data_IF_536446439465
#
_entry.id   IF_536446439465
#
_cell.length_a   1.000
_cell.length_b   1.000
_cell.length_c   1.000
_cell.angle_alpha   90.00
_cell.angle_beta   90.00
_cell.angle_gamma   90.00
#
_symmetry.space_group_name_H-M   'P 1'
#
loop_
_entity.id
_entity.type
_entity.pdbx_description
1 polymer ?
#
# COMPACT_ATOMS: atom_id res chain seq x y z
N UNK A 1 -5.94 -28.06 -12.03
CA UNK A 1 -4.77 -28.29 -11.05
C UNK A 1 -5.62 -27.53 -9.49
N UNK A 2 -4.65 -28.31 -8.93
CA UNK A 2 -5.37 -27.21 -7.49
C UNK A 2 -4.41 -26.73 -7.36
N UNK A 3 -4.03 -25.36 -7.21
CA UNK A 3 -3.11 -24.30 -7.19
C UNK A 3 -3.13 -23.64 -5.66
N UNK A 4 -2.08 -24.24 -5.25
CA UNK A 4 -1.53 -23.17 -4.00
C UNK A 4 -1.41 -22.35 -3.55
N UNK A 5 -1.72 -21.57 -2.46
CA UNK A 5 -0.76 -20.28 -1.80
C UNK A 5 0.45 -20.42 -1.37
N UNK A 6 1.43 -19.37 -1.51
CA UNK A 6 2.38 -19.75 -0.77
C UNK A 6 2.00 -19.93 0.18
N UNK A 7 1.40 -19.09 1.12
CA UNK A 7 1.09 -19.17 3.18
C UNK A 7 0.33 -20.78 3.03
N UNK A 8 -0.31 -21.36 1.97
CA UNK A 8 -0.88 -22.56 2.12
C UNK A 8 0.60 -23.77 2.20
N UNK A 9 1.66 -23.71 1.25
CA UNK A 9 2.83 -24.29 1.48
C UNK A 9 3.25 -24.03 2.91
N UNK A 10 3.03 -23.12 3.18
CA UNK A 10 4.17 -22.86 4.70
C UNK A 10 2.97 -22.94 5.41
N UNK A 11 2.08 -22.95 5.80
CA UNK A 11 1.05 -24.11 6.91
C UNK A 11 1.21 -25.67 6.67
N UNK A 12 1.22 -26.13 5.51
CA UNK A 12 1.03 -27.57 5.49
C UNK A 12 2.73 -27.88 5.89
N UNK A 13 4.14 -27.43 5.99
CA UNK A 13 5.03 -27.43 6.11
C UNK A 13 5.30 -27.23 8.23
N UNK A 14 3.98 -26.93 8.20
CA UNK A 14 4.01 -27.22 9.86
C UNK A 14 4.36 -25.78 10.61
N UNK A 15 4.34 -24.26 9.49
CA UNK A 15 4.59 -23.09 10.09
C UNK A 15 2.93 -22.52 10.37
N UNK A 16 2.89 -21.67 11.18
CA UNK A 16 2.00 -20.49 11.57
C UNK A 16 1.69 -19.53 10.81
N UNK A 17 0.75 -19.53 9.71
CA UNK A 17 0.57 -19.09 8.75
C UNK A 17 -0.76 -17.36 9.15
N UNK A 18 -0.11 -16.34 9.32
CA UNK A 18 -0.78 -15.02 10.07
C UNK A 18 -1.07 -14.17 8.73
N UNK A 19 -1.81 -13.58 8.86
CA UNK A 19 -2.44 -12.39 8.14
C UNK A 19 -2.71 -11.39 8.33
N UNK A 20 -1.75 -9.82 8.23
CA UNK A 20 -2.48 -8.75 8.80
C UNK A 20 -2.27 -7.85 7.73
N UNK A 21 -3.62 -7.10 7.89
CA UNK A 21 -4.32 -6.11 7.13
C UNK A 21 -4.55 -6.47 5.30
N UNK A 22 -4.03 -6.02 4.27
CA UNK A 22 -4.61 -6.12 2.93
C UNK A 22 -3.67 -7.06 2.04
N UNK A 23 -3.66 -8.25 2.10
CA UNK A 23 -2.80 -9.25 1.09
C UNK A 23 -3.46 -9.29 -0.34
N UNK A 24 -4.75 -10.07 -0.10
CA UNK A 24 -5.43 -10.22 -1.35
C UNK A 24 -6.29 -8.99 -2.06
N UNK A 25 -6.81 -8.72 -2.95
CA UNK A 25 -7.46 -7.54 -3.31
C UNK A 25 -8.75 -7.62 -3.16
N UNK A 26 -9.13 -6.17 -2.70
CA UNK A 26 -10.54 -5.88 -2.45
C UNK A 26 -10.48 -4.50 -1.98
N UNK A 27 -12.08 -4.01 -1.99
CA UNK A 27 -12.21 -2.87 -2.32
C UNK A 27 -11.49 -1.87 -1.13
N UNK A 28 -10.74 -0.65 -1.87
CA UNK A 28 -10.50 0.32 -0.60
C UNK A 28 -10.83 1.31 -1.13
N UNK A 29 -11.25 2.15 0.33
CA UNK A 29 -11.23 2.20 1.70
C UNK A 29 -12.58 1.21 2.09
N UNK A 30 -13.47 0.88 1.24
CA UNK A 30 -14.82 -0.28 1.79
C UNK A 30 -14.75 -1.03 2.67
N UNK A 31 -13.99 -2.04 2.29
CA UNK A 31 -13.58 -3.21 2.94
C UNK A 31 -12.51 -2.94 4.13
N UNK A 32 -11.80 -1.92 4.48
CA UNK A 32 -11.08 -1.56 5.58
C UNK A 32 -12.08 -2.13 6.38
N UNK A 33 -11.14 -2.98 7.91
CA UNK A 33 -11.61 -3.80 8.52
C UNK A 33 -12.97 -4.57 8.69
N UNK A 34 -12.46 -5.28 7.40
CA UNK A 34 -13.30 -6.90 7.10
C UNK A 34 -12.36 -7.52 6.25
N UNK A 35 -12.79 -8.89 6.07
CA UNK A 35 -11.93 -10.06 5.41
C UNK A 35 -11.53 -9.89 4.17
N UNK A 36 -12.54 -9.03 3.34
CA UNK A 36 -12.94 -9.06 1.74
C UNK A 36 -13.18 -10.11 1.07
N UNK A 37 -11.84 -10.30 -0.06
CA UNK A 37 -11.75 -11.38 -0.86
C UNK A 37 -11.08 -12.13 -0.21
N UNK A 38 -10.81 -12.88 0.71
CA UNK A 38 -9.83 -13.08 1.17
C UNK A 38 -9.42 -15.14 0.93
N UNK A 39 -8.38 -15.43 1.14
CA UNK A 39 -9.01 -17.06 1.22
C UNK A 39 -8.66 -17.70 2.41
N UNK A 40 -9.44 -18.68 3.38
CA UNK A 40 -9.14 -18.50 4.54
C UNK A 40 -8.19 -19.90 4.52
N UNK A 41 -8.18 -20.97 3.50
CA UNK A 41 -6.93 -21.90 3.42
C UNK A 41 -5.75 -21.62 3.37
N UNK A 42 -5.67 -20.11 3.36
CA UNK A 42 -4.05 -19.21 3.19
C UNK A 42 -3.76 -19.27 4.36
N UNK A 43 -4.40 -19.02 5.54
CA UNK A 43 -4.29 -18.32 6.79
C UNK A 43 -4.79 -19.42 7.95
N UNK A 44 -3.91 -19.27 9.35
CA UNK A 44 -4.77 -20.12 10.69
C UNK A 44 -4.92 -18.73 11.50
N UNK A 45 -4.60 -17.70 11.43
CA UNK A 45 -5.14 -16.68 12.18
C UNK A 45 -4.52 -15.15 10.51
N UNK A 46 -5.95 -14.20 11.03
CA UNK A 46 -6.12 -12.88 10.45
C UNK A 46 -6.79 -11.41 11.42
N UNK A 47 -5.85 -10.92 10.79
CA UNK A 47 -6.17 -10.23 11.36
C UNK A 47 -6.53 -8.19 10.72
N UNK A 48 -7.96 -7.87 10.75
CA UNK A 48 -8.20 -6.57 9.63
C UNK A 48 -8.10 -5.60 10.19
N UNK A 49 -7.09 -4.54 10.57
CA UNK A 49 -7.15 -3.33 11.05
C UNK A 49 -8.21 -2.26 10.70
N UNK A 50 -8.40 -1.63 11.68
CA UNK A 50 -9.47 -0.64 11.13
C UNK A 50 -9.09 1.06 11.86
N UNK A 51 -8.66 1.85 11.21
CA UNK A 51 -7.97 2.90 12.33
C UNK A 51 -9.50 4.25 11.87
N UNK A 52 -8.23 5.70 12.22
CA UNK A 52 -9.43 6.60 12.15
C UNK A 52 -9.20 7.09 10.87
N UNK A 53 -9.08 6.51 9.72
CA UNK A 53 -8.99 7.34 8.43
C UNK A 53 -10.19 6.70 7.90
N UNK A 54 -10.41 5.02 8.50
CA UNK A 54 -11.94 4.84 7.86
C UNK A 54 -12.52 5.66 8.86
N UNK A 55 -12.90 5.78 9.67
CA UNK A 55 -14.18 6.75 10.26
C UNK A 55 -14.19 7.84 10.02
N UNK A 56 -13.30 8.52 9.75
CA UNK A 56 -13.26 10.05 9.29
C UNK A 56 -13.53 9.83 7.37
N UNK A 57 -13.85 8.89 6.95
CA UNK A 57 -14.05 9.30 5.28
C UNK A 57 -14.66 10.16 5.07
N UNK A 58 -16.10 10.45 5.40
CA UNK A 58 -16.45 11.48 4.78
C UNK A 58 -15.85 13.13 4.68
N UNK A 59 -14.53 12.90 5.04
CA UNK A 59 -13.54 14.16 5.20
C UNK A 59 -12.53 14.16 4.20
N UNK A 60 -12.89 13.08 3.74
CA UNK A 60 -11.92 12.77 2.77
C UNK A 60 -12.11 13.23 1.26
N UNK A 61 -11.08 14.07 0.41
CA UNK A 61 -11.43 15.02 -0.58
C UNK A 61 -11.59 13.94 -2.14
N UNK A 62 -12.33 13.94 -2.85
CA UNK A 62 -12.12 13.25 -3.89
C UNK A 62 -12.63 14.00 -5.30
N UNK A 63 -11.79 13.64 -6.28
CA UNK A 63 -12.45 14.22 -7.58
C UNK A 63 -13.74 13.77 -8.37
N UNK A 64 -14.23 12.42 -7.68
CA UNK A 64 -15.48 12.27 -7.60
C UNK A 64 -16.34 12.23 -6.39
N UNK A 65 -17.24 13.32 -5.71
CA UNK A 65 -17.89 13.00 -4.96
C UNK A 65 -18.28 11.82 -4.16
N UNK A 66 -17.99 11.00 -3.30
CA UNK A 66 -18.85 9.93 -2.83
C UNK A 66 -17.65 8.40 -3.16
N UNK A 67 -16.73 8.76 -4.00
CA UNK A 67 -16.02 7.31 -4.66
C UNK A 67 -14.32 8.09 -4.37
N UNK A 68 -14.15 6.50 -3.56
CA UNK A 68 -12.45 7.25 -3.13
C UNK A 68 -11.71 6.34 -3.80
N UNK A 69 -11.89 4.54 -3.51
CA UNK A 69 -10.60 4.14 -4.13
C UNK A 69 -10.77 3.79 -6.01
N UNK A 70 -11.16 4.60 -6.58
CA UNK A 70 -11.20 4.22 -8.17
C UNK A 70 -10.88 5.34 -8.93
N UNK A 71 -10.59 6.74 -8.04
CA UNK A 71 -10.24 7.94 -8.01
C UNK A 71 -9.12 8.58 -7.61
N UNK A 72 -8.19 9.77 -7.53
CA UNK A 72 -7.77 10.33 -7.09
C UNK A 72 -8.20 11.00 -5.72
N UNK A 73 -8.14 10.57 -4.83
CA UNK A 73 -8.67 11.03 -3.57
C UNK A 73 -7.80 11.28 -2.56
N UNK A 74 -7.90 12.15 -1.82
CA UNK A 74 -6.78 12.29 -0.22
C UNK A 74 -7.31 12.61 0.97
N UNK A 75 -6.47 12.96 2.15
CA UNK A 75 -7.02 13.56 3.35
C UNK A 75 -5.56 13.96 3.86
N UNK A 76 -5.16 14.90 4.66
CA UNK A 76 -4.44 15.30 5.33
C UNK A 76 -4.78 14.73 6.71
N UNK A 77 -5.01 13.51 7.42
CA UNK A 77 -5.70 13.33 8.53
C UNK A 77 -4.97 13.97 10.09
N UNK A 78 -6.41 14.46 10.62
CA UNK A 78 -5.59 14.76 12.25
C UNK A 78 -5.33 13.37 13.13
N UNK A 79 -4.91 13.74 14.34
CA UNK A 79 -4.18 12.80 15.48
C UNK A 79 -2.66 12.44 14.55
N UNK A 80 -2.48 11.60 15.61
CA UNK A 80 -1.07 10.57 15.34
C UNK A 80 -1.16 9.08 14.64
N UNK A 81 0.05 8.74 13.98
CA UNK A 81 0.36 7.52 13.47
C UNK A 81 -0.74 6.25 14.34
N UNK A 82 -0.66 5.92 15.63
CA UNK A 82 -1.08 4.86 16.19
C UNK A 82 -2.54 5.05 15.84
N UNK A 83 -3.74 5.69 15.32
CA UNK A 83 -4.66 5.94 15.59
C UNK A 83 -5.61 5.56 13.98
N UNK A 84 -4.20 5.45 13.00
CA UNK A 84 -4.83 5.00 11.64
C UNK A 84 -4.68 3.62 11.52
N UNK A 85 -5.02 3.33 10.17
CA UNK A 85 -5.25 1.83 10.18
C UNK A 85 -3.85 1.22 10.16
N UNK A 86 -3.02 1.52 9.18
CA UNK A 86 -1.42 0.76 9.08
C UNK A 86 -0.79 0.74 10.03
N UNK A 87 -0.73 1.87 11.04
CA UNK A 87 0.40 1.70 12.03
C UNK A 87 -0.17 0.64 13.41
N UNK A 88 -2.22 0.60 13.25
CA UNK A 88 -2.30 -0.55 14.25
C UNK A 88 -2.42 -1.99 13.51
N UNK A 89 -2.19 -1.94 12.00
CA UNK A 89 -1.77 -3.31 11.59
C UNK A 89 -0.07 -3.33 12.06
N UNK A 90 0.60 -2.48 11.71
CA UNK A 90 1.81 -2.88 12.03
C UNK A 90 1.97 -3.18 13.61
N UNK A 91 1.49 -2.62 14.88
CA UNK A 91 1.45 -3.09 15.95
C UNK A 91 0.88 -4.02 16.28
N UNK A 92 -0.39 -4.31 15.69
CA UNK A 92 -0.45 -6.31 15.75
C UNK A 92 -0.13 -7.18 15.17
N UNK A 93 1.22 -6.74 14.11
CA UNK A 93 1.75 -7.49 13.61
C UNK A 93 3.61 -7.55 14.62
N UNK A 94 3.78 -6.46 15.03
CA UNK A 94 4.71 -6.37 15.93
C UNK A 94 4.58 -7.56 17.00
N UNK A 95 3.16 -6.87 17.60
CA UNK A 95 2.91 -8.39 18.88
C UNK A 95 2.64 -10.01 19.22
N UNK A 96 2.46 -9.83 17.39
CA UNK A 96 2.11 -11.31 17.03
C UNK A 96 4.04 -11.82 16.82
N UNK A 97 4.98 -11.14 16.59
CA UNK A 97 6.51 -11.68 16.41
C UNK A 97 6.85 -11.63 17.61
N UNK A 98 6.24 -10.81 18.94
CA UNK A 98 6.78 -11.35 20.27
C UNK A 98 6.03 -12.22 20.49
N UNK A 99 5.01 -12.93 20.24
CA UNK A 99 4.08 -14.53 20.81
C UNK A 99 5.10 -15.41 20.14
N UNK A 100 5.33 -15.37 18.78
CA UNK A 100 6.39 -16.13 18.02
C UNK A 100 7.79 -16.16 18.71
N UNK A 101 8.43 -15.08 18.63
CA UNK A 101 10.08 -15.35 19.77
C UNK A 101 9.57 -16.03 20.96
N UNK A 102 8.92 -15.95 21.80
CA UNK A 102 8.59 -16.75 23.16
C UNK A 102 8.07 -18.28 23.03
N UNK A 103 7.56 -18.26 21.78
CA UNK A 103 6.80 -19.80 21.50
C UNK A 103 8.39 -20.36 20.91
N UNK A 104 9.00 -20.31 20.00
CA UNK A 104 10.13 -20.57 19.27
C UNK A 104 9.44 -21.23 17.67
N UNK A 105 8.11 -21.00 17.62
CA UNK A 105 7.36 -21.95 16.62
C UNK A 105 7.87 -21.16 14.98
N UNK A 106 7.80 -22.24 14.30
CA UNK A 106 8.44 -21.58 12.88
C UNK A 106 7.12 -20.31 12.28
N UNK A 107 7.32 -19.41 11.74
CA UNK A 107 5.86 -18.40 11.71
C UNK A 107 6.27 -17.86 9.96
N UNK A 108 5.17 -17.98 9.16
CA UNK A 108 4.65 -17.28 7.85
C UNK A 108 3.93 -16.02 8.20
N UNK A 109 4.39 -15.37 8.13
CA UNK A 109 3.89 -13.78 8.41
C UNK A 109 3.63 -12.48 7.12
N UNK A 110 2.40 -12.84 6.70
CA UNK A 110 2.35 -11.30 5.94
C UNK A 110 1.43 -10.37 6.55
N UNK A 111 1.90 -9.44 6.04
CA UNK A 111 1.76 -7.87 6.35
C UNK A 111 1.46 -6.91 4.63
N UNK A 112 -0.04 -6.69 4.97
CA UNK A 112 0.01 -6.26 3.34
C UNK A 112 -0.69 -4.82 3.89
N UNK A 113 -0.02 -3.55 3.79
CA UNK A 113 0.20 -2.40 3.88
C UNK A 113 -1.76 -1.24 2.77
N UNK A 114 -2.55 -1.04 3.38
CA UNK A 114 -3.43 -0.41 2.64
C UNK A 114 -2.59 1.01 1.83
N UNK A 115 -2.14 1.65 2.43
CA UNK A 115 -1.06 2.93 1.66
C UNK A 115 0.24 2.29 1.12
N UNK A 116 0.31 3.26 -0.22
CA UNK A 116 -0.17 4.23 -1.14
C UNK A 116 -1.36 3.72 -1.38
N UNK A 117 -2.59 2.87 -1.61
CA UNK A 117 -3.89 3.11 -2.66
C UNK A 117 -4.65 4.52 -2.21
N UNK A 118 -5.58 4.81 -2.77
CA UNK A 118 -6.62 5.92 -2.47
C UNK A 118 -7.41 5.42 -1.93
N UNK A 119 -8.29 6.16 -1.19
CA UNK A 119 -7.62 7.41 -0.75
C UNK A 119 -6.27 7.43 0.19
N UNK A 120 -5.07 8.97 -0.59
CA UNK A 120 -4.41 8.62 0.36
C UNK A 120 -3.80 9.40 1.69
N UNK A 121 -4.40 8.57 2.41
CA UNK A 121 -4.49 9.31 3.98
C UNK A 121 -3.19 9.05 4.99
N UNK A 122 -2.54 10.00 5.75
CA UNK A 122 -1.73 10.03 6.57
C UNK A 122 -1.92 10.93 7.36
N UNK A 123 -1.33 11.11 8.42
CA UNK A 123 -1.42 11.80 9.57
C UNK A 123 -0.91 13.77 9.17
N UNK A 124 -1.58 14.67 9.01
CA UNK A 124 -1.00 16.07 8.25
C UNK A 124 0.62 15.86 8.94
N UNK A 125 1.55 15.62 9.41
CA UNK A 125 2.71 16.10 9.84
C UNK A 125 3.33 15.26 8.67
N UNK A 126 2.60 14.09 7.94
CA UNK A 126 3.76 13.86 6.58
C UNK A 126 3.54 14.57 5.70
N UNK A 127 2.11 15.50 4.95
CA UNK A 127 2.06 16.22 4.10
C UNK A 127 2.83 17.46 4.47
N UNK A 128 3.36 17.83 5.83
CA UNK A 128 3.84 19.04 5.79
C UNK A 128 5.42 18.96 5.33
N UNK A 129 5.69 17.61 4.91
CA UNK A 129 7.22 17.61 4.94
C UNK A 129 7.25 17.28 3.18
N UNK A 130 6.42 18.05 2.44
CA UNK A 130 6.21 17.46 1.05
C UNK A 130 5.73 19.31 0.63
N UNK A 131 6.24 20.33 0.59
CA UNK A 131 5.38 21.71 0.11
C UNK A 131 4.96 21.62 -1.13
N UNK A 132 3.37 21.86 -1.25
CA UNK A 132 2.93 22.21 -2.35
C UNK A 132 4.00 22.74 -3.59
N UNK A 133 4.19 23.87 -3.30
CA UNK A 133 5.02 24.80 -4.02
C UNK A 133 6.60 23.89 -4.77
N UNK A 134 6.79 23.00 -4.09
CA UNK A 134 7.58 22.78 -4.44
C UNK A 134 8.01 20.82 -5.54
N UNK A 135 6.95 20.50 -5.39
CA UNK A 135 6.12 19.61 -6.10
C UNK A 135 6.23 19.55 -7.95
N UNK A 136 7.33 19.16 -8.22
CA UNK A 136 7.32 18.99 -9.93
C UNK A 136 6.10 18.06 -10.70
N UNK A 137 5.62 18.44 -10.97
CA UNK A 137 4.48 17.57 -11.84
C UNK A 137 5.00 17.17 -13.42
N UNK A 138 5.20 15.61 -13.27
CA UNK A 138 5.43 15.36 -15.02
C UNK A 138 4.77 15.95 -15.79
N UNK A 139 5.26 16.45 -17.21
CA UNK A 139 4.78 16.96 -18.16
C UNK A 139 4.71 15.90 -19.61
N UNK A 140 3.25 15.82 -20.14
CA UNK A 140 3.53 15.69 -21.02
C UNK A 140 3.70 16.51 -23.09
N UNK A 141 5.06 15.67 -23.60
CA UNK A 141 5.38 16.40 -24.83
C UNK A 141 3.81 16.64 -25.74
N UNK A 142 3.78 17.64 -26.37
CA UNK A 142 2.67 17.58 -27.91
C UNK A 142 3.00 16.55 -28.57
N UNK A 143 2.09 16.08 -29.22
CA UNK A 143 2.08 14.91 -29.80
C UNK A 143 2.54 13.62 -29.43
N UNK A 144 2.50 13.75 -27.99
CA UNK A 144 3.11 12.04 -27.29
C UNK A 144 2.14 10.78 -27.89
N UNK A 145 1.24 11.28 -27.81
CA UNK A 145 0.12 10.26 -27.82
C UNK A 145 0.11 9.53 -29.22
N UNK A 146 0.64 10.38 -30.39
CA UNK A 146 0.86 10.10 -31.33
C UNK A 146 1.43 9.16 -31.64
N UNK A 147 2.89 8.96 -30.82
CA UNK A 147 4.10 7.94 -30.88
C UNK A 147 3.62 6.65 -30.24
N UNK A 148 2.71 6.82 -29.72
CA UNK A 148 2.16 5.71 -29.30
C UNK A 148 0.85 4.77 -29.87
N UNK A 149 0.81 3.12 -29.33
CA UNK A 149 -0.16 2.29 -30.23
C UNK A 149 -1.37 2.44 -29.78
N UNK A 150 -2.47 2.14 -30.18
CA UNK A 150 -3.68 2.84 -29.63
C UNK A 150 -4.07 2.56 -28.50
N UNK A 151 -4.09 0.97 -28.15
CA UNK A 151 -4.23 0.39 -26.90
C UNK A 151 -3.82 0.85 -25.90
N UNK A 152 -2.37 1.26 -26.13
CA UNK A 152 -1.67 2.22 -25.23
C UNK A 152 -2.40 3.40 -24.92
N UNK A 153 -2.87 4.39 -25.87
CA UNK A 153 -3.75 5.61 -25.64
C UNK A 153 -4.17 5.31 -25.24
N UNK A 154 -5.54 3.80 -25.65
CA UNK A 154 -6.86 4.02 -24.82
C UNK A 154 -6.45 3.61 -23.32
N UNK A 155 -5.68 3.03 -22.92
CA UNK A 155 -5.36 2.69 -21.60
C UNK A 155 -5.05 3.97 -20.71
N UNK A 156 -3.93 4.68 -20.78
CA UNK A 156 -3.94 6.34 -20.56
C UNK A 156 -4.83 7.09 -20.79
N UNK A 157 -5.83 6.87 -21.40
CA UNK A 157 -7.29 7.92 -21.58
C UNK A 157 -8.29 7.20 -20.88
N UNK A 158 -8.80 6.07 -19.94
CA UNK A 158 -9.60 5.62 -19.69
C UNK A 158 -10.65 6.24 -18.64
N UNK A 159 -9.51 6.90 -17.76
CA UNK A 159 -9.89 7.60 -16.36
C UNK A 159 -10.12 9.28 -16.73
N UNK A 160 -11.12 9.41 -17.64
CA UNK A 160 -11.42 10.75 -17.86
C UNK A 160 -11.63 11.84 -16.78
N UNK A 161 -12.04 11.84 -15.36
CA UNK A 161 -11.87 12.49 -14.44
C UNK A 161 -10.71 12.93 -14.28
N UNK A 162 -9.78 12.35 -14.36
CA UNK A 162 -7.78 12.29 -14.22
C UNK A 162 -7.32 13.20 -15.63
N UNK A 163 -7.47 13.11 -16.92
CA UNK A 163 -7.16 13.52 -17.61
C UNK A 163 -6.73 15.18 -17.86
N UNK A 164 -5.73 16.12 -17.81
CA UNK A 164 -5.85 17.31 -17.99
C UNK A 164 -6.00 17.64 -16.78
N UNK A 165 -5.50 17.22 -15.53
CA UNK A 165 -5.61 17.79 -13.75
C UNK A 165 -5.51 19.03 -14.09
N UNK A 166 -6.13 19.55 -13.16
CA UNK A 166 -5.46 21.36 -12.98
C UNK A 166 -3.74 21.09 -11.83
N UNK A 167 -3.04 22.11 -12.83
CA UNK A 167 -1.58 21.69 -11.84
C UNK A 167 -1.74 21.90 -10.29
N UNK A 168 -2.49 22.53 -9.70
CA UNK A 168 -2.85 22.94 -8.02
C UNK A 168 -2.96 21.60 -7.47
N UNK A 169 -3.89 20.73 -8.47
CA UNK A 169 -5.02 19.32 -7.92
C UNK A 169 -3.51 18.40 -8.15
N UNK A 170 -3.14 18.24 -9.32
CA UNK A 170 -1.91 17.67 -9.31
C UNK A 170 -1.46 17.59 -8.19
N UNK A 171 -1.04 18.55 -8.28
CA UNK A 171 0.55 18.75 -7.10
C UNK A 171 -0.01 18.24 -5.59
N UNK A 172 -1.20 18.38 -5.10
CA UNK A 172 -2.24 18.00 -4.05
C UNK A 172 -2.07 17.01 -3.93
N UNK A 173 -2.42 16.02 -5.39
CA UNK A 173 -2.29 14.67 -5.02
C UNK A 173 -0.80 13.97 -4.86
N UNK A 174 0.29 14.22 -5.80
CA UNK A 174 1.64 14.29 -5.40
C UNK A 174 1.65 14.03 -4.13
N UNK A 175 1.60 15.43 -3.46
CA UNK A 175 2.16 15.43 -1.98
C UNK A 175 1.22 14.51 -1.25
N UNK A 176 -0.05 14.11 -1.58
CA UNK A 176 -0.93 13.41 -0.46
C UNK A 176 -0.18 11.63 -0.87
N UNK A 177 0.16 11.85 -2.04
CA UNK A 177 0.67 10.11 -2.52
C UNK A 177 2.53 9.84 -1.54
N UNK A 178 2.67 10.82 -1.51
CA UNK A 178 4.29 10.61 -1.05
C UNK A 178 4.31 10.53 0.59
N UNK A 179 3.40 12.34 1.37
CA UNK A 179 2.96 11.72 2.45
C UNK A 179 2.54 10.16 2.91
N UNK A 180 1.62 9.71 2.09
CA UNK A 180 0.86 8.05 2.06
C UNK A 180 2.51 7.37 2.36
N UNK A 181 2.76 7.63 1.42
CA UNK A 181 4.10 6.44 1.56
C UNK A 181 5.59 6.65 2.77
N UNK A 182 5.33 7.70 2.88
CA UNK A 182 6.22 8.28 4.02
C UNK A 182 5.88 7.72 5.39
N UNK A 183 4.53 7.53 5.26
CA UNK A 183 3.55 7.41 6.38
C UNK A 183 3.62 5.61 6.59
N UNK A 184 3.22 5.04 5.35
CA UNK A 184 3.22 3.92 4.90
C UNK A 184 4.98 3.23 5.83
N UNK A 185 5.86 3.69 4.76
CA UNK A 185 7.90 3.16 5.60
C UNK A 185 7.81 3.81 6.65
N UNK A 186 7.36 4.39 7.50
CA UNK A 186 7.44 4.16 8.94
C UNK A 186 7.02 3.14 9.46
N UNK A 187 6.02 2.57 9.42
CA UNK A 187 5.18 1.20 9.76
C UNK A 187 6.47 0.08 9.38
N UNK A 188 6.73 -0.24 8.08
CA UNK A 188 7.68 -1.33 7.71
C UNK A 188 9.35 -0.87 8.78
N UNK A 189 9.31 0.29 8.83
CA UNK A 189 10.11 0.37 9.75
C UNK A 189 10.21 0.07 11.41
N UNK A 190 8.83 0.51 11.88
CA UNK A 190 8.77 -0.37 13.16
C UNK A 190 8.83 -1.72 13.21
N UNK A 191 7.80 -2.70 12.36
CA UNK A 191 8.25 -3.92 12.18
C UNK A 191 9.22 -4.50 12.14
N UNK A 192 10.03 -3.92 10.87
CA UNK A 192 11.40 -4.56 10.98
C UNK A 192 12.22 -4.36 12.17
N UNK A 193 12.51 -2.92 12.36
CA UNK A 193 12.97 -2.94 14.10
C UNK A 193 12.45 -3.82 15.03
N UNK A 194 11.41 -4.55 15.20
CA UNK A 194 11.04 -5.30 15.99
C UNK A 194 11.42 -6.59 16.04
N UNK A 195 11.63 -6.98 14.54
CA UNK A 195 12.57 -8.21 14.37
C UNK A 195 13.44 -8.34 14.82
N UNK A 196 14.37 -7.05 14.66
CA UNK A 196 16.13 -7.00 15.64
C UNK A 196 15.53 -7.27 16.97
N UNK A 197 14.96 -5.92 17.37
CA UNK A 197 14.86 -6.22 18.89
C UNK A 197 14.41 -7.39 19.94
N UNK A 198 13.72 -8.25 19.04
CA UNK A 198 12.77 -9.49 19.57
C UNK A 198 14.29 -10.85 19.67
N UNK A 199 15.09 -10.47 18.78
CA UNK A 199 16.52 -11.58 18.26
C UNK A 199 15.80 -12.54 17.59
N UNK A 200 14.88 -12.08 16.18
CA UNK A 200 14.98 -13.00 15.50
C UNK A 200 14.99 -12.49 14.01
N UNK A 201 16.29 -11.41 13.88
CA UNK A 201 17.31 -11.27 12.61
C UNK A 201 17.50 -12.78 11.80
N UNK A 202 18.49 -13.14 13.07
CA UNK A 202 19.21 -14.38 12.57
C UNK A 202 18.20 -15.66 11.97
N UNK A 203 17.07 -16.03 11.58
CA UNK A 203 16.49 -17.14 11.73
C UNK A 203 15.32 -16.48 11.21
N UNK A 204 15.07 -15.16 10.46
CA UNK A 204 14.05 -14.69 9.86
C UNK A 204 14.37 -14.03 8.34
N UNK A 205 14.00 -14.39 7.38
CA UNK A 205 14.26 -13.88 6.06
C UNK A 205 12.70 -12.89 5.55
N UNK A 206 12.64 -11.62 5.27
CA UNK A 206 12.07 -10.70 5.33
C UNK A 206 12.01 -10.47 3.74
N UNK A 207 10.84 -10.38 2.91
CA UNK A 207 10.25 -10.25 1.71
C UNK A 207 9.64 -8.48 1.79
N UNK A 208 9.92 -7.74 1.04
CA UNK A 208 9.35 -6.68 0.89
C UNK A 208 9.17 -6.51 -0.54
N UNK A 209 7.68 -6.21 -1.07
CA UNK A 209 7.34 -6.14 -2.11
C UNK A 209 5.76 -5.20 -2.34
N UNK A 210 5.73 -4.77 -3.85
CA UNK A 210 4.04 -4.39 -4.30
C UNK A 210 3.40 -5.60 -5.31
N UNK A 211 2.33 -5.39 -5.08
CA UNK A 211 1.58 -6.18 -6.03
C UNK A 211 1.63 -5.59 -7.99
N UNK A 212 1.77 -4.18 -7.94
CA UNK A 212 1.71 -2.66 -8.98
C UNK A 212 2.78 -1.79 -8.60
N UNK A 213 3.09 -0.89 -9.17
CA UNK A 213 3.78 0.41 -9.28
C UNK A 213 2.27 1.23 -9.44
N UNK A 214 2.92 2.58 -9.77
CA UNK A 214 1.84 3.46 -10.24
C UNK A 214 2.47 4.83 -11.05
N UNK A 215 1.21 5.53 -11.63
CA UNK A 215 1.59 6.81 -12.20
C UNK A 215 1.42 7.49 -11.53
N UNK A 216 2.23 8.97 -11.81
CA UNK A 216 2.05 10.17 -10.65
C UNK A 216 2.19 11.29 -11.90
N UNK A 217 1.12 11.09 -13.11
CA UNK A 217 1.12 12.10 -14.05
C UNK A 217 2.04 11.94 -15.30
N UNK A 218 3.13 11.16 -15.33
CA UNK A 218 4.28 10.07 -16.00
C UNK A 218 2.78 10.24 -17.37
N UNK A 219 3.07 10.02 -18.25
CA UNK A 219 2.06 9.97 -19.77
C UNK A 219 0.83 10.43 -19.75
N UNK A 220 0.53 11.58 -18.73
CA UNK A 220 -0.74 12.07 -18.40
C UNK A 220 -1.91 11.25 -17.34
N UNK A 221 -0.91 10.25 -17.24
CA UNK A 221 -1.77 9.19 -16.17
C UNK A 221 -1.71 8.99 -14.55
N UNK A 222 -2.68 8.58 -14.04
CA UNK A 222 -2.90 8.95 -12.30
C UNK A 222 -3.00 7.68 -11.67
N UNK A 223 -3.06 6.86 -12.35
CA UNK A 223 -3.53 4.84 -11.97
C UNK A 223 -2.48 3.92 -12.43
N UNK A 224 -2.95 2.73 -12.33
CA UNK A 224 -1.64 1.34 -12.41
C UNK A 224 -2.05 0.84 -13.19
N UNK A 225 -3.80 0.60 -13.91
CA UNK A 225 -4.08 -0.50 -15.05
C UNK A 225 -3.36 -0.02 -16.54
N UNK A 226 -2.17 -0.02 -16.54
CA UNK A 226 -1.45 -0.16 -17.63
C UNK A 226 -0.13 -0.91 -18.01
N UNK A 227 0.54 -1.39 -19.13
CA UNK A 227 1.80 -2.01 -19.19
C UNK A 227 2.96 -1.22 -19.02
N UNK A 228 3.08 -0.14 -18.68
CA UNK A 228 4.46 0.62 -18.60
C UNK A 228 4.66 0.53 -17.02
N UNK A 229 6.46 0.70 -17.65
CA UNK A 229 6.89 0.48 -16.32
C UNK A 229 6.32 1.35 -14.98
N UNK A 230 5.93 2.27 -15.05
CA UNK A 230 5.42 3.36 -13.64
C UNK A 230 4.63 2.41 -13.00
N UNK A 231 3.88 1.22 -14.01
CA UNK A 231 3.10 0.27 -13.18
C UNK A 231 3.26 -0.96 -13.01
N UNK A 232 4.23 -1.39 -14.01
CA UNK A 232 4.51 -2.94 -14.19
C UNK A 232 5.77 -3.20 -13.16
N UNK A 233 6.72 -2.21 -12.82
CA UNK A 233 7.95 -2.63 -12.21
C UNK A 233 8.12 -2.30 -11.10
N UNK A 234 8.28 -3.05 -10.10
CA UNK A 234 7.75 -3.09 -8.16
C UNK A 234 9.21 -2.98 -8.02
N UNK A 235 9.55 -2.56 -6.13
CA UNK A 235 10.59 -3.40 -5.71
C UNK A 235 10.49 -4.71 -5.44
N UNK A 236 11.61 -5.31 -5.23
CA UNK A 236 11.46 -6.72 -4.57
C UNK A 236 13.25 -6.42 -3.63
N UNK A 237 12.59 -6.82 -2.24
CA UNK A 237 13.61 -6.63 -0.93
C UNK A 237 13.75 -7.89 -0.58
N UNK A 238 14.75 -8.80 -0.57
CA UNK A 238 15.24 -9.68 0.38
C UNK A 238 16.07 -9.44 1.44
N UNK A 239 15.66 -10.03 2.49
CA UNK A 239 16.52 -9.61 3.63
C UNK A 239 16.47 -11.34 4.01
N UNK A 240 17.66 -11.99 4.23
CA UNK A 240 18.06 -13.45 4.99
C UNK A 240 19.33 -13.32 5.97
N UNK A 241 19.14 -14.13 6.43
CA UNK A 241 20.06 -14.28 7.52
C UNK A 241 21.45 -14.33 6.80
N UNK A 242 23.03 -14.03 7.45
CA UNK A 242 23.88 -13.97 6.33
C UNK A 242 23.96 -13.61 5.47
N UNK A 243 22.76 -13.05 4.67
CA UNK A 243 22.49 -11.94 3.60
C UNK A 243 23.70 -11.04 3.83
N UNK A 244 24.98 -10.71 3.33
CA UNK A 244 26.20 -9.93 2.93
C UNK A 244 25.81 -9.06 1.82
#
# INVERSE_FOLDING_TARGET
PEVQSMSQMFRRAGYTATRVGKIYHYNVPADIGNDGHDDPESWDRTFNPKGRDKTDESKVFSLRPGSYGGTLSWLAADGTDDEQTDAIGAEHAIRLLGEHAKEKSPFFMAVGLYRPHTPYVAPKSYFDRYPVEKIVVPTVPDGYFETLPDPAVKSLTRKKDQLNLADNLARQAMQAYYASITFADSQVGRIVEAVDRLGLADNTVIVFTSDHGYHMGEHGYWQKTTLFENAAHVPLIIAAPDSK
#
